data_IF_611866866641
#
_entry.id   IF_611866866641
#
_cell.length_a   1.000
_cell.length_b   1.000
_cell.length_c   1.000
_cell.angle_alpha   90.00
_cell.angle_beta   90.00
_cell.angle_gamma   90.00
#
_symmetry.space_group_name_H-M   'P 1'
#
loop_
_entity.id
_entity.type
_entity.pdbx_description
1 polymer ?
#
# COMPACT_ATOMS: atom_id res chain seq x y z
N UNK A 1 -21.30 -6.44 -13.47
CA UNK A 1 -21.11 -4.75 -12.59
C UNK A 1 -21.43 -3.48 -13.43
N UNK A 2 -22.34 -3.19 -13.37
CA UNK A 2 -23.18 -1.57 -14.50
C UNK A 2 -22.20 -0.60 -13.58
N UNK A 3 -21.58 -0.44 -15.14
CA UNK A 3 -20.56 1.12 -15.23
C UNK A 3 -21.67 2.48 -14.74
N UNK A 4 -21.80 3.08 -14.14
CA UNK A 4 -22.35 3.90 -13.89
C UNK A 4 -21.45 5.23 -14.59
N UNK A 5 -22.57 5.60 -15.50
CA UNK A 5 -21.67 6.52 -16.32
C UNK A 5 -21.65 7.70 -15.96
N UNK A 6 -20.07 8.49 -15.48
CA UNK A 6 -20.01 9.41 -14.51
C UNK A 6 -20.08 10.99 -16.21
N UNK A 7 -21.42 11.96 -15.62
CA UNK A 7 -21.03 13.33 -17.09
C UNK A 7 -20.95 14.27 -16.07
N UNK A 8 -21.06 14.36 -15.10
CA UNK A 8 -21.35 15.98 -14.11
C UNK A 8 -20.61 15.34 -12.53
N UNK A 9 -19.59 16.78 -12.25
CA UNK A 9 -18.98 16.58 -11.26
C UNK A 9 -19.84 16.04 -9.91
N UNK A 10 -21.13 16.68 -9.88
CA UNK A 10 -21.93 15.94 -8.97
C UNK A 10 -22.03 14.81 -8.64
N UNK A 11 -22.36 13.79 -9.65
CA UNK A 11 -22.38 12.39 -9.89
C UNK A 11 -21.22 11.86 -9.52
N UNK A 12 -20.01 12.36 -9.93
CA UNK A 12 -18.80 12.11 -9.63
C UNK A 12 -19.07 11.76 -7.73
N UNK A 13 -19.15 13.00 -7.13
CA UNK A 13 -19.24 13.66 -5.59
C UNK A 13 -20.46 11.86 -5.00
N UNK A 14 -21.03 12.05 -6.01
CA UNK A 14 -22.23 10.97 -5.20
C UNK A 14 -21.97 9.72 -5.16
N UNK A 15 -21.23 9.25 -6.37
CA UNK A 15 -20.59 8.21 -6.54
C UNK A 15 -19.87 7.82 -5.31
N UNK A 16 -18.58 8.61 -5.34
CA UNK A 16 -17.30 8.68 -4.58
C UNK A 16 -18.03 8.27 -2.72
N UNK A 17 -19.08 9.21 -2.56
CA UNK A 17 -19.41 9.03 -1.39
C UNK A 17 -20.28 7.42 -1.00
N UNK A 18 -21.34 6.98 -1.93
CA UNK A 18 -21.69 6.06 -2.13
C UNK A 18 -20.63 5.22 -2.04
N UNK A 19 -19.57 4.94 -2.78
CA UNK A 19 -18.48 3.94 -2.68
C UNK A 19 -17.81 3.93 -1.36
N UNK A 20 -17.59 5.15 -0.74
CA UNK A 20 -16.89 5.40 0.87
C UNK A 20 -18.01 4.26 1.78
N UNK A 21 -19.73 4.75 1.45
CA UNK A 21 -20.77 3.89 2.85
C UNK A 21 -20.67 2.35 2.77
N UNK A 22 -20.97 2.43 0.75
CA UNK A 22 -20.45 0.87 1.05
C UNK A 22 -19.93 -0.53 1.09
N UNK A 23 -18.35 0.49 0.89
CA UNK A 23 -17.04 -0.42 0.89
C UNK A 23 -17.20 -1.05 2.43
N UNK A 24 -16.86 -2.21 2.68
CA UNK A 24 -16.97 -2.88 3.54
C UNK A 24 -15.64 -2.95 4.33
N UNK A 25 -15.24 -2.84 5.79
CA UNK A 25 -14.25 -2.77 6.23
C UNK A 25 -13.16 -3.93 6.11
N UNK A 26 -13.63 -4.93 5.44
CA UNK A 26 -12.73 -6.12 5.21
C UNK A 26 -12.30 -5.68 3.76
N UNK A 27 -12.51 -5.29 3.06
CA UNK A 27 -11.98 -4.48 1.69
C UNK A 27 -11.30 -3.56 1.83
N UNK A 28 -11.35 -2.71 3.12
CA UNK A 28 -10.32 -1.59 3.58
C UNK A 28 -9.19 -2.17 4.23
N UNK A 29 -9.17 -3.07 4.97
CA UNK A 29 -8.53 -4.00 5.36
C UNK A 29 -7.43 -4.80 4.32
N UNK A 30 -8.42 -5.51 3.16
CA UNK A 30 -7.97 -5.85 2.26
C UNK A 30 -7.06 -5.02 1.43
N UNK A 31 -7.22 -3.82 1.10
CA UNK A 31 -6.81 -3.14 0.22
C UNK A 31 -5.12 -2.59 1.20
N UNK A 32 -5.36 -2.04 2.57
CA UNK A 32 -4.68 -1.70 3.20
C UNK A 32 -3.19 -2.73 3.64
N UNK A 33 -3.49 -3.68 3.62
CA UNK A 33 -2.64 -5.02 3.43
C UNK A 33 -2.17 -4.96 2.29
N UNK A 34 -2.54 -5.42 0.99
CA UNK A 34 -1.98 -5.26 -0.21
C UNK A 34 -0.65 -3.85 -0.42
N UNK A 35 -1.56 -2.53 0.32
CA UNK A 35 -0.46 -1.39 -0.17
C UNK A 35 1.26 -1.90 0.32
N UNK A 36 0.68 -2.32 2.17
CA UNK A 36 1.89 -2.23 2.84
C UNK A 36 2.65 -3.67 2.15
N UNK A 37 2.16 -4.70 1.98
CA UNK A 37 2.99 -5.17 1.15
C UNK A 37 3.56 -5.02 -0.04
N UNK A 38 3.08 -4.20 -0.88
CA UNK A 38 3.60 -3.46 -1.95
C UNK A 38 4.64 -2.40 -1.41
N UNK A 39 4.71 -1.68 -0.25
CA UNK A 39 5.47 -0.91 -0.21
C UNK A 39 6.90 -1.77 0.57
N UNK A 40 6.76 -2.77 0.80
CA UNK A 40 7.54 -3.99 1.16
C UNK A 40 8.71 -4.44 0.45
N UNK A 41 7.89 -4.60 -0.64
CA UNK A 41 8.70 -5.13 -2.03
C UNK A 41 9.44 -3.42 -2.92
N UNK A 42 8.40 -2.77 -2.93
CA UNK A 42 9.38 -1.45 -3.69
C UNK A 42 10.92 -1.30 -2.46
N UNK A 43 11.07 -1.55 -1.43
CA UNK A 43 11.96 -1.26 -0.31
C UNK A 43 12.95 -2.50 -0.93
N UNK A 44 12.88 -3.98 -1.40
CA UNK A 44 13.21 -5.23 -1.98
C UNK A 44 13.95 -4.75 -2.95
N UNK A 45 12.96 -3.85 -4.19
CA UNK A 45 13.67 -3.48 -5.38
C UNK A 45 14.31 -2.40 -5.54
N UNK A 46 14.87 -1.56 -4.20
CA UNK A 46 15.43 -0.56 -4.39
C UNK A 46 15.03 0.57 -4.71
N UNK A 47 13.82 0.76 -4.92
CA UNK A 47 12.62 2.08 -5.06
C UNK A 47 12.09 1.94 -6.39
N UNK A 48 12.46 0.65 -7.24
CA UNK A 48 11.63 0.15 -8.12
C UNK A 48 10.26 -0.26 -8.47
N UNK A 49 9.81 -0.69 -9.74
CA UNK A 49 8.44 -1.05 -9.46
C UNK A 49 8.24 -2.52 -9.61
N UNK A 50 9.54 -3.25 -9.98
CA UNK A 50 9.70 -4.70 -11.00
C UNK A 50 9.18 -5.82 -10.16
N UNK A 51 7.82 -5.71 -9.13
CA UNK A 51 7.80 -6.62 -8.65
C UNK A 51 6.54 -6.93 -9.07
N UNK A 52 5.82 -8.52 -8.34
CA UNK A 52 4.66 -8.71 -8.84
C UNK A 52 3.91 -8.26 -7.31
N UNK A 53 2.63 -8.40 -8.15
CA UNK A 53 1.54 -8.06 -7.13
C UNK A 53 1.95 -9.07 -6.17
N UNK A 54 2.12 -8.84 -4.62
CA UNK A 54 2.19 -9.61 -3.47
C UNK A 54 1.23 -10.20 -2.98
N UNK A 55 1.06 -11.44 -3.07
CA UNK A 55 -0.85 -12.51 -3.17
C UNK A 55 -0.73 -12.86 -1.16
N UNK A 56 -1.38 -12.45 -0.54
CA UNK A 56 -1.23 -13.15 0.60
C UNK A 56 -2.31 -14.05 0.72
N UNK A 57 -3.25 -14.56 -0.02
CA UNK A 57 -4.23 -15.00 0.35
C UNK A 57 -5.51 -14.57 1.91
N UNK A 58 -5.26 -13.41 2.13
CA UNK A 58 -6.35 -12.26 2.47
C UNK A 58 -7.70 -13.12 2.96
N UNK A 59 -8.37 -13.89 2.36
CA UNK A 59 -9.90 -14.03 2.40
C UNK A 59 -8.89 -15.50 3.22
N UNK A 60 -8.81 -16.56 2.88
CA UNK A 60 -8.05 -17.42 3.60
C UNK A 60 -7.47 -17.24 5.02
N UNK A 61 -6.49 -16.88 5.59
CA UNK A 61 -6.16 -15.76 6.56
C UNK A 61 -7.12 -15.59 7.56
N UNK A 62 -8.31 -14.59 6.97
CA UNK A 62 -9.35 -13.83 7.59
C UNK A 62 -10.46 -15.45 8.34
N UNK A 63 -10.55 -16.00 7.27
CA UNK A 63 -11.06 -17.55 7.77
C UNK A 63 -10.44 -18.08 8.67
N UNK A 64 -9.03 -17.79 9.07
CA UNK A 64 -8.73 -19.03 10.33
C UNK A 64 -8.41 -17.87 10.86
N UNK A 65 -8.87 -16.61 10.97
CA UNK A 65 -8.37 -15.91 12.27
C UNK A 65 -6.89 -15.11 12.11
N UNK A 66 -6.35 -15.53 11.35
CA UNK A 66 -4.87 -15.48 11.82
C UNK A 66 -4.35 -14.51 10.44
N UNK A 67 -5.20 -13.40 10.15
CA UNK A 67 -5.06 -12.02 9.20
C UNK A 67 -4.29 -11.09 10.37
N UNK A 68 -2.78 -10.91 9.59
CA UNK A 68 -2.42 -9.80 10.42
C UNK A 68 -2.51 -8.22 9.77
N UNK A 69 -2.98 -7.75 10.98
CA UNK A 69 -3.24 -6.14 10.43
C UNK A 69 -2.32 -5.36 10.20
N UNK A 70 -0.79 -5.92 10.61
CA UNK A 70 0.18 -4.68 10.01
C UNK A 70 1.04 -5.60 9.38
N UNK A 71 1.81 -5.67 8.35
CA UNK A 71 3.20 -6.34 8.20
C UNK A 71 4.64 -5.50 8.95
N UNK A 72 5.45 -6.34 8.70
CA UNK A 72 6.55 -6.28 9.85
C UNK A 72 7.70 -5.70 8.19
N UNK A 73 8.59 -4.98 8.94
CA UNK A 73 9.67 -4.74 7.80
C UNK A 73 10.70 -4.77 8.97
N UNK A 74 11.81 -5.87 8.34
CA UNK A 74 12.78 -6.37 8.72
C UNK A 74 13.86 -5.13 8.79
N UNK A 75 14.91 -4.84 9.86
CA UNK A 75 15.33 -3.75 10.17
C UNK A 75 16.48 -3.46 9.28
N UNK A 76 17.00 -4.70 8.62
CA UNK A 76 17.89 -4.35 7.63
C UNK A 76 17.82 -4.05 6.26
N UNK A 77 16.49 -4.67 6.09
CA UNK A 77 15.66 -4.09 4.64
C UNK A 77 15.17 -2.42 4.77
N UNK A 78 15.20 -1.85 6.27
CA UNK A 78 14.60 -0.63 6.34
C UNK A 78 16.23 0.31 6.57
N UNK A 79 17.44 -0.23 7.11
CA UNK A 79 18.57 0.33 6.90
C UNK A 79 19.06 0.40 4.98
N UNK A 80 19.23 -0.60 4.48
CA UNK A 80 19.18 -0.67 3.08
C UNK A 80 18.50 0.28 2.28
N UNK A 81 17.54 0.47 2.38
CA UNK A 81 16.42 1.20 1.70
C UNK A 81 16.61 2.82 2.04
N UNK A 82 17.40 3.33 3.47
CA UNK A 82 17.81 4.53 3.84
C UNK A 82 19.25 4.89 3.07
N UNK A 83 19.97 3.73 3.25
CA UNK A 83 21.04 3.76 2.65
C UNK A 83 21.16 4.13 1.14
N UNK A 84 20.10 3.40 0.28
CA UNK A 84 19.62 4.00 -1.23
C UNK A 84 19.46 4.75 -1.22
N UNK A 85 18.30 5.35 -0.63
CA UNK A 85 18.00 6.91 -0.84
C UNK A 85 18.74 7.66 -0.50
N UNK A 86 19.95 7.92 0.68
CA UNK A 86 21.15 8.90 0.59
C UNK A 86 21.98 8.87 -0.14
N UNK A 87 22.46 7.64 -1.07
CA UNK A 87 22.83 7.43 -2.40
C UNK A 87 22.46 8.23 -3.88
N UNK A 88 21.14 8.52 -3.81
CA UNK A 88 20.17 9.20 -4.59
C UNK A 88 19.69 10.27 -4.00
N UNK A 89 20.55 11.49 -4.45
CA UNK A 89 20.17 12.76 -4.70
C UNK A 89 20.54 13.34 -3.44
N UNK A 90 20.82 14.93 -3.62
CA UNK A 90 21.40 15.73 -2.13
C UNK A 90 20.06 16.34 -1.65
N UNK A 91 18.95 16.08 -1.60
CA UNK A 91 17.91 16.29 -1.11
C UNK A 91 17.59 15.58 -0.09
N UNK A 92 17.86 14.18 -0.11
CA UNK A 92 17.21 12.66 0.16
C UNK A 92 18.07 12.87 1.69
N UNK A 93 19.58 13.33 1.89
CA UNK A 93 20.24 13.43 2.73
C UNK A 93 19.58 14.47 4.07
N UNK A 94 19.22 15.08 3.79
CA UNK A 94 17.99 16.39 4.57
C UNK A 94 17.27 15.69 4.95
N UNK A 95 16.74 15.05 4.71
CA UNK A 95 15.33 14.07 5.08
C UNK A 95 15.84 12.46 6.05
N UNK A 96 16.38 11.76 5.57
CA UNK A 96 17.02 10.97 5.89
C UNK A 96 18.30 10.68 6.80
N UNK A 97 19.24 11.94 6.79
CA UNK A 97 20.54 11.71 7.69
C UNK A 97 20.58 11.68 9.63
N UNK A 98 21.37 10.90 9.63
CA UNK A 98 21.22 11.02 11.12
C UNK A 98 21.82 12.11 11.59
N UNK A 99 21.42 12.76 12.29
CA UNK A 99 21.74 14.18 13.79
C UNK A 99 23.25 13.30 14.85
#
# INVERSE_FOLDING_TARGET
MYRIPIYKITDLIDAVDDAYKTMSADTLVDIFLTLQSCILCILMEYGGNQYKLPHMGKTKLRRANCLPRVLTCELELYKHAIRTLQSGDRGSVLLFGEN
#
